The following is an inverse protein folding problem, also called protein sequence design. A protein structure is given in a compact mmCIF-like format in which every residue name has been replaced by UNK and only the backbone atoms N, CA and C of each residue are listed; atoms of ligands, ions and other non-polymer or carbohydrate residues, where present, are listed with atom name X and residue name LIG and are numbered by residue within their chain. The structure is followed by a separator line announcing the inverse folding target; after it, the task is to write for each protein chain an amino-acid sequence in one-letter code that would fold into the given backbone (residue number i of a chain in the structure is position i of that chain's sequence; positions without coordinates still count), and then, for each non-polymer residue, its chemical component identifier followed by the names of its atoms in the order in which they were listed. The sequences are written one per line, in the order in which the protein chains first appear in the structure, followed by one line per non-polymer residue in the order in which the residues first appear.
data_IF_442061121237
#
_entry.id   IF_442061121237
#
_cell.length_a   1.000
_cell.length_b   1.000
_cell.length_c   1.000
_cell.angle_alpha   90.00
_cell.angle_beta   90.00
_cell.angle_gamma   90.00
#
_symmetry.space_group_name_H-M   'P 1'
#
loop_
_entity.id
_entity.type
_entity.pdbx_description
1 polymer ?
#
# COMPACT_ATOMS: atom_id res chain seq x y z
N UNK A 1 -45.85 -13.51 24.89
CA UNK A 1 -44.99 -12.50 24.29
C UNK A 1 -43.92 -12.10 25.13
N UNK A 2 -42.48 -12.84 24.45
CA UNK A 2 -41.50 -12.66 24.37
C UNK A 2 -40.64 -11.76 23.24
N UNK A 3 -40.52 -10.15 23.61
CA UNK A 3 -39.82 -9.14 22.76
C UNK A 3 -38.51 -9.89 22.62
N UNK A 4 -37.80 -10.62 21.84
CA UNK A 4 -36.45 -10.92 20.95
C UNK A 4 -36.06 -11.36 19.57
N UNK A 5 -37.33 -11.31 18.68
CA UNK A 5 -37.13 -12.06 17.49
C UNK A 5 -37.31 -10.68 16.25
N UNK A 6 -36.98 -9.59 17.32
CA UNK A 6 -36.95 -7.84 16.25
C UNK A 6 -35.68 -7.44 16.00
N UNK A 7 -34.09 -7.95 15.41
CA UNK A 7 -33.39 -7.21 14.57
C UNK A 7 -32.05 -7.84 14.58
N UNK A 8 -32.11 -8.89 13.57
CA UNK A 8 -31.57 -8.88 12.84
C UNK A 8 -31.23 -7.95 11.84
N UNK A 9 -31.20 -6.65 12.01
CA UNK A 9 -30.93 -5.25 11.11
C UNK A 9 -29.43 -5.72 10.59
N UNK A 10 -29.38 -6.27 9.33
CA UNK A 10 -28.44 -6.26 8.29
C UNK A 10 -27.43 -5.33 8.68
N UNK A 11 -26.24 -5.00 9.10
CA UNK A 11 -25.35 -4.28 9.36
C UNK A 11 -24.69 -4.05 7.93
N UNK A 12 -24.74 -2.66 7.28
CA UNK A 12 -24.43 -2.76 6.01
C UNK A 12 -23.15 -3.18 5.86
N UNK A 13 -21.82 -3.37 4.88
CA UNK A 13 -21.02 -4.09 4.96
C UNK A 13 -19.73 -2.98 4.82
N UNK A 14 -20.76 -1.66 4.26
CA UNK A 14 -19.90 -0.50 4.43
C UNK A 14 -20.26 0.56 4.93
N UNK A 15 -19.92 1.82 5.70
CA UNK A 15 -20.58 3.14 6.02
C UNK A 15 -20.09 4.27 5.85
N UNK A 16 -20.19 5.46 5.31
CA UNK A 16 -19.64 6.61 5.49
C UNK A 16 -19.74 7.22 6.88
N UNK A 17 -18.19 7.74 6.97
CA UNK A 17 -17.70 8.28 8.34
C UNK A 17 -17.49 9.57 8.00
N UNK A 18 -17.87 10.54 8.85
CA UNK A 18 -16.73 12.02 8.87
C UNK A 18 -15.68 11.94 9.36
N UNK A 19 -14.85 12.42 9.00
CA UNK A 19 -13.32 13.41 9.10
C UNK A 19 -13.62 14.39 9.23
N UNK A 20 -12.16 14.74 10.10
CA UNK A 20 -11.77 16.42 10.01
C UNK A 20 -12.28 17.25 8.59
N UNK A 21 -12.72 18.77 9.20
CA UNK A 21 -13.07 19.65 7.87
C UNK A 21 -14.00 19.05 7.41
N UNK A 22 -14.55 18.57 7.99
CA UNK A 22 -15.81 18.43 6.91
C UNK A 22 -15.87 17.16 5.68
N UNK A 23 -14.87 16.42 5.69
CA UNK A 23 -14.39 15.49 4.82
C UNK A 23 -15.11 14.17 5.41
N UNK A 24 -15.21 13.12 4.44
CA UNK A 24 -15.97 11.35 4.20
C UNK A 24 -15.05 10.60 3.88
N UNK A 25 -15.21 9.54 4.54
CA UNK A 25 -14.53 8.51 4.18
C UNK A 25 -15.34 7.33 4.67
N UNK A 26 -14.63 6.06 3.54
CA UNK A 26 -15.61 4.46 4.02
C UNK A 26 -15.09 4.04 4.95
N UNK A 27 -16.06 3.19 5.74
CA UNK A 27 -15.42 2.46 6.54
C UNK A 27 -15.77 0.77 6.47
N UNK A 28 -15.04 -0.13 6.52
CA UNK A 28 -15.55 -1.44 6.36
C UNK A 28 -16.14 -2.05 7.52
N UNK A 29 -17.32 -2.15 7.93
CA UNK A 29 -17.49 -2.89 8.97
C UNK A 29 -16.97 -4.13 9.39
N UNK A 30 -16.86 -5.01 8.31
CA UNK A 30 -16.74 -6.38 8.82
C UNK A 30 -15.37 -6.10 9.21
N UNK A 31 -13.96 -5.66 8.80
CA UNK A 31 -12.72 -5.36 9.06
C UNK A 31 -12.67 -4.42 9.96
N UNK A 32 -13.79 -3.69 10.40
CA UNK A 32 -14.07 -2.49 11.31
C UNK A 32 -12.74 -0.96 10.99
N UNK A 33 -12.32 -1.04 9.85
CA UNK A 33 -11.33 0.11 9.59
C UNK A 33 -12.14 1.29 8.49
N UNK A 34 -11.12 2.27 8.85
CA UNK A 34 -11.73 3.49 7.62
C UNK A 34 -10.66 3.58 7.19
N UNK A 35 -10.83 3.59 5.62
CA UNK A 35 -10.03 3.96 4.62
C UNK A 35 -9.28 5.51 4.57
N UNK A 36 -8.08 5.97 4.62
CA UNK A 36 -7.02 7.21 4.60
C UNK A 36 -7.45 7.77 5.79
N UNK A 37 -7.93 7.42 6.76
CA UNK A 37 -8.50 8.27 7.97
C UNK A 37 -7.19 9.09 8.40
N UNK A 38 -8.16 10.27 8.88
CA UNK A 38 -8.08 11.45 9.27
C UNK A 38 -8.02 12.77 8.88
N UNK A 39 -6.77 12.31 7.96
CA UNK A 39 -6.72 13.30 6.63
C UNK A 39 -6.88 13.42 5.45
N UNK A 40 -8.40 12.36 5.49
CA UNK A 40 -8.64 12.02 3.85
C UNK A 40 -7.77 11.41 2.85
N UNK A 41 -7.92 11.00 1.45
CA UNK A 41 -7.53 10.09 0.88
C UNK A 41 -6.57 11.25 0.00
N UNK A 42 -6.97 12.04 -0.30
CA UNK A 42 -5.81 13.10 -1.19
C UNK A 42 -4.31 13.45 -0.19
N UNK A 43 -4.69 13.78 1.05
CA UNK A 43 -3.60 14.12 1.81
C UNK A 43 -2.46 12.79 1.84
N UNK A 44 -3.22 11.89 2.61
CA UNK A 44 -2.75 10.44 2.72
C UNK A 44 -1.68 10.12 1.35
N UNK A 45 -2.63 10.03 0.09
CA UNK A 45 -1.92 9.42 -1.23
C UNK A 45 -0.94 10.25 -1.60
N UNK A 46 -0.81 11.60 -1.65
CA UNK A 46 0.63 12.44 -1.40
C UNK A 46 1.65 12.22 -0.71
N UNK A 47 1.50 12.22 0.34
CA UNK A 47 2.36 12.58 1.70
C UNK A 47 2.67 10.75 1.75
N UNK A 48 1.76 9.74 1.64
CA UNK A 48 2.44 8.02 1.81
C UNK A 48 3.03 7.67 1.03
N UNK A 49 2.59 8.09 -0.66
CA UNK A 49 2.61 7.50 -1.55
C UNK A 49 3.49 8.40 -2.56
N UNK A 50 2.99 9.44 -3.12
CA UNK A 50 3.59 9.95 -4.04
C UNK A 50 4.87 10.66 -3.71
N UNK A 51 5.03 11.41 -2.45
CA UNK A 51 5.59 12.29 -2.43
C UNK A 51 7.36 11.90 -1.84
N UNK A 52 7.29 9.90 -1.08
CA UNK A 52 8.31 9.58 -0.89
C UNK A 52 9.03 8.42 -1.75
N UNK A 53 7.94 8.32 -2.82
CA UNK A 53 8.58 7.62 -4.11
C UNK A 53 8.89 8.69 -5.44
N UNK A 54 8.50 9.87 -5.34
CA UNK A 54 9.10 10.86 -6.27
C UNK A 54 8.15 10.74 -7.82
N UNK A 55 7.19 10.53 -7.38
CA UNK A 55 6.38 10.27 -8.36
C UNK A 55 5.93 10.71 -9.52
N UNK A 56 6.35 12.38 -9.08
CA UNK A 56 5.69 13.60 -10.38
C UNK A 56 6.76 13.55 -10.79
N UNK A 57 7.99 13.43 -10.53
CA UNK A 57 9.64 13.62 -10.82
C UNK A 57 9.34 12.57 -12.20
N UNK A 58 9.71 11.32 -11.83
CA UNK A 58 9.63 9.93 -12.46
C UNK A 58 8.53 10.02 -13.60
N UNK A 59 7.48 10.56 -13.41
CA UNK A 59 6.28 10.62 -14.69
C UNK A 59 6.97 11.52 -15.66
N UNK A 60 7.16 13.33 -15.23
CA UNK A 60 8.51 13.66 -15.99
C UNK A 60 9.47 13.21 -16.36
N UNK A 61 9.96 12.66 -16.25
CA UNK A 61 11.15 12.65 -16.48
C UNK A 61 11.04 10.81 -17.56
N UNK A 62 10.13 10.32 -17.54
CA UNK A 62 10.11 9.18 -18.62
C UNK A 62 10.03 9.82 -19.73
N UNK A 63 10.26 8.40 -20.88
CA UNK A 63 10.16 8.63 -22.25
C UNK A 63 9.22 7.60 -22.57
N UNK A 64 8.23 6.91 -21.65
CA UNK A 64 7.66 5.89 -21.59
C UNK A 64 6.07 6.55 -20.93
N UNK A 65 5.00 5.53 -20.68
CA UNK A 65 3.87 5.50 -19.58
C UNK A 65 5.16 5.13 -18.11
N UNK A 66 4.86 5.54 -17.59
CA UNK A 66 4.95 5.39 -16.07
C UNK A 66 4.14 4.46 -15.69
N UNK A 67 4.97 3.63 -15.50
CA UNK A 67 4.09 2.20 -15.07
C UNK A 67 3.60 1.68 -13.06
N UNK A 68 2.90 1.54 -12.53
CA UNK A 68 1.86 2.08 -11.29
C UNK A 68 1.32 0.70 -11.07
N UNK A 69 1.75 -0.24 -9.87
CA UNK A 69 0.77 -1.10 -9.26
C UNK A 69 0.11 -0.29 -8.16
N UNK A 70 -1.09 -0.48 -8.07
CA UNK A 70 -2.44 0.13 -7.11
C UNK A 70 -2.61 -1.42 -5.94
N UNK A 71 -1.99 -1.76 -4.73
CA UNK A 71 -2.43 -3.12 -3.99
C UNK A 71 -3.53 -2.89 -3.35
N UNK A 72 -4.90 -3.44 -3.09
CA UNK A 72 -5.74 -2.32 -2.71
C UNK A 72 -6.66 -1.43 -2.75
N UNK A 73 -7.37 -1.63 -4.38
CA UNK A 73 -7.40 -0.47 -4.85
C UNK A 73 -9.09 -0.10 -3.66
N UNK A 74 -9.32 -0.61 -2.88
CA UNK A 74 -10.72 -0.38 -2.03
C UNK A 74 -11.66 0.72 -2.73
N UNK A 75 -11.78 1.88 -2.51
CA UNK A 75 -12.74 3.03 -2.97
C UNK A 75 -12.23 3.89 -3.84
N UNK A 76 -10.75 3.16 -4.58
CA UNK A 76 -10.14 3.81 -5.51
C UNK A 76 -9.39 5.63 -4.76
N UNK A 77 -9.41 5.48 -3.77
CA UNK A 77 -8.56 6.73 -3.26
C UNK A 77 -7.14 6.95 -3.47
N UNK A 78 -6.29 6.26 -3.61
CA UNK A 78 -5.14 6.62 -4.40
C UNK A 78 -5.11 6.39 -5.94
N UNK A 79 -5.76 5.44 -6.24
CA UNK A 79 -5.72 5.38 -7.70
C UNK A 79 -6.08 6.71 -8.36
N UNK A 80 -7.42 7.74 -8.25
CA UNK A 80 -8.15 8.84 -7.88
C UNK A 80 -7.14 10.17 -8.19
N UNK A 81 -6.40 9.83 -6.81
CA UNK A 81 -5.51 11.28 -6.59
C UNK A 81 -4.33 10.96 -7.35
N UNK A 82 -3.78 9.64 -7.35
CA UNK A 82 -2.97 9.66 -8.48
C UNK A 82 -2.99 10.40 -10.06
N UNK A 83 -4.23 9.84 -10.50
CA UNK A 83 -4.50 10.64 -12.04
C UNK A 83 -4.76 11.96 -11.52
N UNK A 84 -5.50 12.87 -10.34
CA UNK A 84 -6.32 13.50 -10.54
C UNK A 84 -5.01 14.83 -10.23
N UNK A 85 -3.98 14.49 -9.03
CA UNK A 85 -2.69 15.43 -8.85
C UNK A 85 -2.09 15.63 -9.83
N UNK A 86 -1.21 14.74 -10.92
CA UNK A 86 -0.29 14.60 -12.22
C UNK A 86 -0.96 14.90 -13.44
N UNK A 87 -2.47 15.77 -13.42
CA UNK A 87 -2.97 16.30 -14.78
C UNK A 87 -2.36 17.26 -15.50
N UNK A 88 -1.20 17.91 -14.53
CA UNK A 88 -0.33 19.20 -15.65
C UNK A 88 0.74 18.05 -15.91
N UNK A 89 1.07 17.02 -15.64
CA UNK A 89 1.50 16.37 -16.97
C UNK A 89 1.86 16.18 -18.12
N UNK A 90 3.05 16.29 -19.01
CA UNK A 90 2.56 15.91 -20.35
C UNK A 90 3.22 14.35 -20.06
N UNK A 91 3.00 13.52 -19.81
CA UNK A 91 3.06 12.09 -20.26
C UNK A 91 2.28 11.28 -19.96
N UNK A 92 2.57 9.93 -19.74
CA UNK A 92 1.98 8.80 -19.72
C UNK A 92 1.63 8.47 -18.24
N UNK A 93 0.80 7.69 -18.06
CA UNK A 93 0.87 6.58 -16.83
C UNK A 93 0.17 5.21 -17.24
N UNK A 94 0.56 4.09 -17.07
CA UNK A 94 -0.16 2.74 -17.09
C UNK A 94 -0.27 2.33 -15.36
N UNK A 95 -1.54 2.20 -14.97
CA UNK A 95 -2.26 1.90 -13.45
C UNK A 95 -2.80 0.89 -13.66
N UNK A 96 -2.30 -0.13 -13.35
CA UNK A 96 -2.72 -1.95 -12.51
C UNK A 96 -3.06 -1.94 -11.13
N UNK A 97 -4.46 -1.94 -11.37
CA UNK A 97 -5.18 -1.78 -9.51
C UNK A 97 -5.79 -3.42 -9.39
N UNK A 98 -5.39 -3.56 -8.15
CA UNK A 98 -5.74 -5.04 -7.76
C UNK A 98 -6.31 -4.95 -6.87
N UNK A 99 -7.77 -5.45 -6.50
CA UNK A 99 -8.47 -6.57 -5.34
C UNK A 99 -9.06 -7.55 -5.32
N UNK A 100 -9.34 -7.72 -3.97
CA UNK A 100 -10.21 -9.32 -4.34
C UNK A 100 -11.88 -8.93 -4.29
N UNK A 101 -12.49 -7.93 -4.20
CA UNK A 101 -13.68 -7.10 -4.48
C UNK A 101 -13.96 -6.01 -4.84
N UNK A 102 -14.56 -5.68 -5.97
CA UNK A 102 -15.40 -4.13 -5.96
C UNK A 102 -16.44 -3.63 -4.97
N UNK A 103 -16.69 -4.22 -4.14
CA UNK A 103 -17.62 -3.77 -3.29
C UNK A 103 -17.46 -2.59 -2.72
N UNK A 104 -16.16 -1.83 -2.48
CA UNK A 104 -16.30 -0.63 -1.79
C UNK A 104 -16.19 0.09 -2.65
N UNK A 105 -15.41 -0.05 -3.98
CA UNK A 105 -15.36 0.87 -5.21
C UNK A 105 -16.89 1.21 -5.72
N UNK A 106 -17.80 0.25 -5.35
CA UNK A 106 -19.16 0.51 -5.85
C UNK A 106 -19.67 1.10 -4.84
N UNK A 107 -19.94 0.81 -3.43
CA UNK A 107 -20.02 1.58 -2.20
C UNK A 107 -19.93 3.03 -2.31
N UNK A 108 -18.80 3.80 -2.68
CA UNK A 108 -17.68 4.63 -3.10
C UNK A 108 -18.51 5.20 -4.04
N UNK A 109 -19.03 4.65 -5.38
CA UNK A 109 -19.19 5.53 -6.82
C UNK A 109 -20.74 5.89 -6.34
N UNK A 110 -21.35 5.45 -5.13
CA UNK A 110 -22.77 5.67 -4.85
C UNK A 110 -23.08 6.30 -4.10
N UNK A 111 -21.86 7.13 -3.34
CA UNK A 111 -21.79 8.13 -2.22
C UNK A 111 -20.73 9.59 -2.93
N UNK A 112 -20.40 8.89 -4.12
CA UNK A 112 -19.24 9.88 -4.63
C UNK A 112 -19.55 11.69 -3.99
N UNK A 113 -20.51 12.23 -4.28
CA UNK A 113 -21.09 13.50 -3.76
C UNK A 113 -20.36 13.47 -2.25
N UNK A 114 -21.11 12.80 -1.64
CA UNK A 114 -19.97 13.15 0.04
C UNK A 114 -19.04 12.91 0.34
N UNK A 115 -18.26 12.14 -0.48
CA UNK A 115 -16.54 11.35 -0.73
C UNK A 115 -15.48 12.77 -0.97
N UNK A 116 -16.47 13.31 -2.38
CA UNK A 116 -16.19 14.61 -3.01
C UNK A 116 -14.51 14.20 -3.69
N UNK A 117 -13.95 13.47 -3.12
CA UNK A 117 -12.41 12.51 -4.17
C UNK A 117 -13.03 12.09 -5.47
N UNK A 118 -13.97 10.79 -5.74
CA UNK A 118 -14.74 10.79 -6.67
C UNK A 118 -15.36 11.33 -7.90
N UNK A 119 -15.32 13.23 -7.49
CA UNK A 119 -16.24 13.90 -8.57
C UNK A 119 -15.43 14.17 -9.73
N UNK A 120 -16.32 13.95 -11.28
CA UNK A 120 -15.55 14.07 -12.32
C UNK A 120 -14.77 12.25 -12.94
N UNK A 121 -14.99 11.49 -11.97
CA UNK A 121 -14.62 9.91 -12.21
C UNK A 121 -15.60 9.11 -12.36
N UNK A 122 -16.93 9.31 -12.07
CA UNK A 122 -17.79 8.41 -11.69
C UNK A 122 -18.31 7.65 -13.08
N UNK A 123 -18.16 8.16 -14.30
CA UNK A 123 -18.14 7.32 -15.83
C UNK A 123 -17.07 6.80 -16.24
N UNK A 124 -15.61 7.18 -15.45
CA UNK A 124 -14.73 6.05 -15.74
C UNK A 124 -14.52 5.14 -14.78
N UNK A 125 -15.23 5.29 -13.66
CA UNK A 125 -15.17 3.82 -12.93
C UNK A 125 -16.31 2.83 -13.06
N UNK A 126 -17.34 3.61 -13.37
CA UNK A 126 -18.28 2.70 -14.31
C UNK A 126 -17.65 2.21 -15.19
N UNK A 127 -17.31 2.72 -16.50
CA UNK A 127 -16.40 1.88 -17.19
C UNK A 127 -15.25 0.99 -16.59
N UNK A 128 -14.50 1.47 -16.07
CA UNK A 128 -13.15 0.41 -15.54
C UNK A 128 -13.92 -0.54 -15.14
N UNK A 129 -15.18 -0.50 -14.36
CA UNK A 129 -15.82 -1.94 -14.08
C UNK A 129 -16.24 -2.36 -14.87
N UNK A 130 -16.81 -1.74 -15.80
CA UNK A 130 -17.48 -3.05 -17.07
C UNK A 130 -16.45 -3.65 -18.19
N UNK A 131 -14.95 -3.10 -18.19
CA UNK A 131 -14.75 -3.18 -19.54
C UNK A 131 -13.09 -3.61 -18.62
N UNK A 132 -12.82 -3.86 -17.30
CA UNK A 132 -11.38 -3.93 -16.54
C UNK A 132 -10.13 -3.06 -17.42
N UNK A 133 -10.17 -2.64 -18.40
CA UNK A 133 -9.09 -1.80 -19.04
C UNK A 133 -9.73 -0.51 -19.76
N UNK A 134 -9.44 0.38 -19.40
CA UNK A 134 -9.59 1.83 -20.04
C UNK A 134 -8.48 2.78 -20.01
N UNK A 135 -8.83 3.30 -21.44
CA UNK A 135 -7.67 4.48 -21.72
C UNK A 135 -8.20 5.89 -22.02
N UNK A 136 -7.85 6.95 -21.51
CA UNK A 136 -8.39 8.38 -21.16
C UNK A 136 -7.20 9.35 -21.37
N UNK A 137 -7.54 10.69 -21.24
CA UNK A 137 -6.70 12.07 -20.96
C UNK A 137 -7.58 12.68 -19.68
N UNK A 138 -6.35 13.23 -19.05
CA UNK A 138 -7.26 13.82 -17.54
C UNK A 138 -6.16 14.68 -17.60
N UNK A 139 -6.59 15.75 -17.60
CA UNK A 139 -5.58 17.03 -18.40
C UNK A 139 -5.30 16.92 -19.23
N UNK A 140 -3.23 17.17 -19.51
CA UNK A 140 -2.94 16.83 -19.92
C UNK A 140 -1.98 15.23 -19.77
N UNK A 141 -2.49 14.62 -18.72
CA UNK A 141 -2.08 13.51 -18.68
C UNK A 141 -2.46 12.10 -18.99
N UNK A 142 -2.16 11.57 -19.94
CA UNK A 142 -2.64 10.48 -20.46
C UNK A 142 -2.98 8.94 -19.72
N UNK A 143 -3.84 8.47 -19.46
CA UNK A 143 -4.04 7.24 -18.92
C UNK A 143 -4.07 6.19 -19.06
N UNK A 144 -3.88 4.93 -18.88
CA UNK A 144 -3.88 3.73 -19.43
C UNK A 144 -4.09 2.49 -17.88
N UNK A 145 -5.69 2.69 -17.65
CA UNK A 145 -5.84 1.70 -16.27
C UNK A 145 -6.56 0.75 -16.63
N UNK A 146 -6.06 -0.44 -15.85
CA UNK A 146 -5.64 -1.66 -15.64
C UNK A 146 -6.55 -2.48 -13.98
N UNK A 147 -7.94 -2.98 -14.32
CA UNK A 147 -8.19 -3.31 -13.03
C UNK A 147 -8.21 -4.67 -12.97
N UNK A 148 -7.99 -5.19 -12.05
CA UNK A 148 -7.15 -6.41 -11.67
C UNK A 148 -8.50 -6.98 -10.18
N UNK A 149 -9.29 -8.05 -10.88
CA UNK A 149 -9.83 -8.99 -9.68
C UNK A 149 -9.18 -10.56 -9.53
N UNK A 150 -9.10 -10.37 -8.41
CA UNK A 150 -8.41 -11.81 -7.65
C UNK A 150 -7.82 -11.72 -5.94
N UNK A 151 -7.54 -12.44 -5.75
CA UNK A 151 -7.01 -12.72 -4.57
C UNK A 151 -5.15 -12.84 -4.49
N UNK A 152 -4.81 -12.00 -4.31
CA UNK A 152 -3.19 -11.92 -4.39
C UNK A 152 -2.79 -12.74 -3.13
N UNK A 153 -3.18 -13.27 -2.48
CA UNK A 153 -3.00 -14.43 -1.45
C UNK A 153 -2.93 -15.82 -2.35
N UNK A 154 -3.43 -15.86 -3.59
CA UNK A 154 -3.74 -17.02 -4.31
C UNK A 154 -2.42 -16.96 -5.19
N UNK A 155 -2.20 -15.39 -5.65
CA UNK A 155 -0.88 -14.98 -7.00
C UNK A 155 -1.47 -13.78 -7.59
N UNK A 156 -0.80 -13.52 -8.12
CA UNK A 156 -1.05 -12.41 -9.23
C UNK A 156 -1.32 -13.03 -10.35
N UNK A 157 -2.85 -12.19 -11.36
CA UNK A 157 -2.61 -12.51 -12.57
C UNK A 157 -1.92 -12.97 -14.16
N UNK A 158 -2.16 -14.00 -14.37
CA UNK A 158 -0.81 -13.80 -15.53
C UNK A 158 -0.97 -13.16 -16.54
N UNK A 159 -1.40 -12.17 -17.00
CA UNK A 159 -2.06 -11.73 -17.82
C UNK A 159 -1.72 -10.02 -17.24
N UNK A 160 -1.73 -9.74 -15.77
CA UNK A 160 -1.30 -8.62 -15.25
C UNK A 160 0.33 -8.80 -15.05
N UNK A 161 0.95 -9.77 -15.01
CA UNK A 161 2.78 -9.87 -14.80
C UNK A 161 2.88 -9.86 -15.90
N UNK A 162 2.52 -10.51 -17.35
CA UNK A 162 3.27 -10.29 -18.31
C UNK A 162 3.27 -9.23 -19.66
N UNK A 163 2.72 -7.94 -18.83
CA UNK A 163 2.90 -6.50 -19.96
C UNK A 163 3.73 -5.84 -19.38
N UNK A 164 3.85 -5.26 -18.21
CA UNK A 164 4.42 -4.40 -17.58
C UNK A 164 5.10 -4.48 -16.50
N UNK A 165 6.49 -4.51 -16.28
CA UNK A 165 7.35 -4.53 -14.60
C UNK A 165 6.70 -2.99 -13.76
N UNK A 166 5.96 -2.78 -12.74
CA UNK A 166 6.11 -1.79 -12.76
C UNK A 166 7.19 -0.77 -11.51
N UNK A 167 7.53 0.59 -11.79
CA UNK A 167 8.41 1.70 -11.65
C UNK A 167 8.15 1.66 -10.11
N UNK A 168 6.62 2.11 -9.93
CA UNK A 168 5.90 2.10 -8.29
C UNK A 168 4.70 1.35 -8.31
N UNK A 169 4.79 1.15 -6.39
CA UNK A 169 3.60 0.30 -6.44
C UNK A 169 3.09 1.16 -4.84
N UNK A 170 2.05 1.39 -5.15
CA UNK A 170 1.12 1.87 -3.65
C UNK A 170 0.51 0.31 -3.38
N UNK A 171 1.27 0.30 -2.05
CA UNK A 171 0.73 -0.80 -0.95
C UNK A 171 0.07 -0.52 -0.05
N UNK A 172 -1.59 -0.75 -0.36
CA UNK A 172 -2.63 -0.11 0.90
C UNK A 172 -3.72 -1.17 0.72
N UNK A 173 -3.51 -2.54 1.33
CA UNK A 173 -4.33 -3.88 1.82
C UNK A 173 -4.62 -3.39 3.49
N UNK A 174 -6.17 -3.74 3.43
CA UNK A 174 -6.30 -3.33 5.06
C UNK A 174 -4.73 -4.06 6.41
N UNK A 175 -5.22 -3.20 7.62
CA UNK A 175 -4.01 -3.89 8.34
C UNK A 175 -3.38 -5.13 8.55
N UNK A 176 -2.08 -5.12 8.84
CA UNK A 176 -1.49 -6.42 9.34
C UNK A 176 -2.35 -7.48 10.80
N UNK A 177 -3.27 -6.45 10.89
CA UNK A 177 -4.33 -7.01 12.20
C UNK A 177 -5.05 -7.77 11.51
N UNK A 178 -5.40 -7.22 10.18
CA UNK A 178 -7.11 -7.78 9.70
C UNK A 178 -6.87 -8.82 8.12
N UNK A 179 -5.17 -8.35 7.45
CA UNK A 179 -5.06 -8.86 6.43
C UNK A 179 -3.74 -9.90 6.79
N UNK A 180 -2.71 -10.12 7.47
CA UNK A 180 -2.09 -10.67 7.90
C UNK A 180 -1.16 -11.65 6.87
N UNK A 181 -2.03 -12.22 6.29
CA UNK A 181 -1.40 -13.19 4.59
C UNK A 181 -1.08 -12.13 3.83
N UNK A 182 -1.26 -10.77 3.73
CA UNK A 182 -0.78 -9.76 2.56
C UNK A 182 0.75 -9.24 3.62
N UNK A 183 0.32 -8.76 5.00
CA UNK A 183 1.86 -8.52 5.25
C UNK A 183 2.68 -9.60 5.70
N UNK A 184 2.91 -10.82 5.11
CA UNK A 184 3.98 -11.38 5.53
C UNK A 184 5.21 -11.35 4.60
N UNK A 185 6.07 -12.24 5.34
CA UNK A 185 7.34 -12.69 4.62
C UNK A 185 7.20 -13.22 3.02
N UNK A 186 6.20 -14.16 2.82
CA UNK A 186 6.31 -14.45 1.94
C UNK A 186 5.39 -13.69 0.94
N UNK A 187 4.32 -12.89 1.45
CA UNK A 187 3.43 -12.07 0.50
C UNK A 187 4.94 -10.57 -0.26
N UNK A 188 5.68 -10.45 0.53
CA UNK A 188 7.16 -9.35 0.27
C UNK A 188 7.81 -10.40 -0.68
N UNK A 189 7.95 -11.94 -0.41
CA UNK A 189 8.82 -12.36 -1.75
C UNK A 189 8.31 -12.43 -2.98
N UNK A 190 6.81 -12.91 -2.62
CA UNK A 190 6.12 -13.21 -4.37
C UNK A 190 5.87 -11.87 -4.86
N UNK A 191 5.88 -10.38 -4.48
CA UNK A 191 5.93 -9.30 -4.60
C UNK A 191 7.38 -9.08 -5.09
N UNK A 192 8.53 -9.02 -4.58
CA UNK A 192 9.55 -8.53 -4.86
C UNK A 192 10.11 -9.73 -5.82
N UNK A 193 9.51 -10.75 -6.31
CA UNK A 193 9.90 -11.64 -7.55
C UNK A 193 9.56 -10.93 -8.84
N UNK A 194 8.29 -10.48 -8.80
CA UNK A 194 7.83 -9.40 -9.96
C UNK A 194 8.82 -7.99 -10.26
N UNK A 195 9.07 -7.62 -9.21
CA UNK A 195 9.84 -6.47 -9.42
C UNK A 195 11.43 -6.90 -10.15
N UNK A 196 11.01 -6.87 -11.29
CA UNK A 196 12.57 -7.33 -11.98
C UNK A 196 13.32 -6.11 -12.06
N UNK A 197 12.68 -4.74 -12.37
CA UNK A 197 13.35 -3.37 -12.59
C UNK A 197 13.44 -2.61 -11.55
N UNK A 198 14.24 -0.95 -11.92
CA UNK A 198 14.20 -0.57 -10.56
C UNK A 198 12.56 0.03 -10.03
N UNK A 199 12.13 -0.24 -8.97
CA UNK A 199 10.99 -0.41 -8.24
C UNK A 199 10.97 0.34 -7.01
N UNK A 200 9.92 1.30 -6.31
CA UNK A 200 9.84 1.79 -5.20
C UNK A 200 8.61 1.03 -4.62
N UNK A 201 7.94 1.01 -3.55
CA UNK A 201 6.91 1.20 -2.70
C UNK A 201 7.07 1.49 -1.56
N UNK A 202 5.95 2.08 -1.59
CA UNK A 202 5.07 2.74 -0.73
C UNK A 202 3.80 2.34 0.27
N UNK A 203 4.14 2.28 1.93
CA UNK A 203 2.70 1.77 2.53
C UNK A 203 2.88 2.78 3.76
N UNK A 204 1.63 2.78 4.42
CA UNK A 204 1.22 3.27 5.37
C UNK A 204 1.45 2.94 6.58
N UNK A 205 1.91 1.67 6.52
CA UNK A 205 1.85 0.47 7.99
C UNK A 205 3.72 0.76 8.17
N UNK A 206 3.87 1.59 9.65
CA UNK A 206 4.89 1.56 10.57
C UNK A 206 5.69 -0.11 11.16
N UNK A 207 5.01 -0.96 10.68
CA UNK A 207 5.47 -1.75 11.93
C UNK A 207 6.71 -2.29 11.57
N UNK A 208 7.18 -2.56 12.74
CA UNK A 208 8.63 -3.16 12.84
C UNK A 208 8.92 -4.29 12.07
N UNK A 209 7.57 -5.19 12.31
CA UNK A 209 7.43 -6.69 11.98
C UNK A 209 7.52 -6.59 10.00
N UNK A 210 6.97 -5.37 10.10
CA UNK A 210 6.81 -5.18 8.37
C UNK A 210 7.77 -5.00 7.75
N UNK A 211 8.53 -3.95 8.34
CA UNK A 211 9.81 -3.58 7.58
C UNK A 211 10.79 -4.82 7.90
N UNK A 212 10.94 -5.53 8.94
CA UNK A 212 11.76 -6.59 9.03
C UNK A 212 11.24 -7.61 7.53
N UNK A 213 9.93 -7.85 7.09
CA UNK A 213 10.03 -8.71 6.69
C UNK A 213 10.15 -8.67 4.88
N UNK A 214 9.82 -6.67 4.93
CA UNK A 214 10.65 -6.12 3.96
C UNK A 214 11.93 -6.41 3.50
N UNK A 215 12.83 -6.21 4.26
CA UNK A 215 14.23 -6.47 4.36
C UNK A 215 14.38 -7.80 4.42
N UNK A 216 13.85 -8.98 4.81
CA UNK A 216 14.17 -10.04 4.62
C UNK A 216 13.60 -10.70 3.38
N UNK A 217 12.73 -9.67 2.89
CA UNK A 217 12.54 -10.08 1.50
C UNK A 217 13.57 -9.99 0.43
N UNK A 218 13.89 -8.94 0.83
CA UNK A 218 15.54 -8.47 -0.06
C UNK A 218 14.87 -7.11 -0.90
N UNK A 219 14.53 -6.18 -0.04
CA UNK A 219 14.33 -4.81 -0.51
C UNK A 219 15.19 -3.86 0.08
N UNK A 220 15.38 -2.97 -0.28
CA UNK A 220 16.23 -1.95 0.88
C UNK A 220 15.33 -0.72 1.80
N UNK A 221 15.00 -0.65 2.52
CA UNK A 221 13.63 0.11 3.15
C UNK A 221 14.25 1.12 4.00
N UNK A 222 13.64 2.27 3.86
CA UNK A 222 13.38 3.30 4.41
C UNK A 222 12.55 4.45 5.01
N UNK A 223 12.03 5.37 5.28
CA UNK A 223 11.45 6.17 5.89
C UNK A 223 10.74 6.66 4.66
N UNK A 224 9.37 6.44 4.97
CA UNK A 224 8.21 7.17 3.96
C UNK A 224 8.24 8.75 4.02
N UNK A 225 6.89 9.06 4.19
CA UNK A 225 6.59 10.35 4.12
C UNK A 225 5.85 10.21 5.52
N UNK A 226 5.55 11.95 5.98
CA UNK A 226 4.61 12.31 7.39
C UNK A 226 2.96 12.30 7.23
N UNK A 227 2.34 11.77 7.76
CA UNK A 227 0.91 11.93 7.51
C UNK A 227 0.65 12.78 9.25
N UNK A 228 0.09 13.52 9.04
CA UNK A 228 -0.60 14.37 10.62
C UNK A 228 0.66 14.99 11.53
N UNK A 229 -0.06 14.35 12.63
CA UNK A 229 1.24 14.75 13.53
C UNK A 229 1.98 13.64 14.23
N UNK A 230 3.09 13.28 13.41
CA UNK A 230 4.58 12.83 13.77
C UNK A 230 4.98 10.98 13.37
N UNK A 231 3.58 10.64 12.48
CA UNK A 231 4.00 9.05 11.78
C UNK A 231 4.72 9.09 10.90
N UNK A 232 5.99 8.16 10.73
CA UNK A 232 6.54 8.32 9.82
C UNK A 232 6.22 6.96 9.04
N UNK A 233 5.72 6.89 7.81
CA UNK A 233 5.36 5.53 7.39
C UNK A 233 6.73 4.95 6.41
N UNK A 234 6.43 3.65 5.60
CA UNK A 234 7.52 3.30 5.24
C UNK A 234 7.57 3.37 3.89
N UNK A 235 9.05 3.63 2.91
CA UNK A 235 8.97 3.15 1.75
C UNK A 235 10.08 1.95 1.45
N UNK A 236 10.03 1.32 0.41
CA UNK A 236 10.61 0.43 0.67
C UNK A 236 11.38 0.29 -1.16
N UNK A 237 12.92 -0.50 -1.75
CA UNK A 237 12.97 -0.57 -3.03
C UNK A 237 13.64 -1.27 -3.53
N UNK A 238 13.68 -2.10 -4.81
CA UNK A 238 14.23 -3.18 -5.13
C UNK A 238 16.25 -2.59 -5.53
N UNK A 239 16.19 -0.99 -5.37
CA UNK A 239 18.00 -0.97 -5.20
C UNK A 239 17.59 0.83 -4.04
N UNK A 240 18.42 1.00 -3.69
CA UNK A 240 19.15 1.62 -2.44
C UNK A 240 18.83 2.80 -2.83
N UNK A 241 19.05 3.60 -4.01
CA UNK A 241 19.23 5.11 -4.33
C UNK A 241 17.78 5.58 -4.35
N UNK A 242 16.98 4.57 -4.82
CA UNK A 242 15.34 4.90 -4.87
C UNK A 242 14.77 5.37 -3.61
N UNK A 243 15.85 5.05 -2.30
CA UNK A 243 15.23 5.38 -0.90
C UNK A 243 15.82 6.13 -0.12
N UNK A 244 15.13 7.24 0.45
CA UNK A 244 16.05 8.82 0.78
C UNK A 244 15.36 9.01 2.45
N UNK A 245 15.39 8.77 3.52
CA UNK A 245 16.58 8.05 4.19
C UNK A 245 16.20 6.74 3.94
N UNK A 246 17.48 5.40 3.99
CA UNK A 246 17.33 4.31 4.50
C UNK A 246 17.46 4.12 5.92
N UNK A 247 16.81 3.64 6.42
CA UNK A 247 16.69 2.74 7.76
C UNK A 247 18.54 2.42 8.24
N UNK A 248 18.49 2.82 9.47
CA UNK A 248 20.30 3.01 10.08
C UNK A 248 20.64 1.53 10.94
N UNK A 249 21.51 1.86 11.09
CA UNK A 249 21.82 1.11 12.41
C UNK A 249 21.16 1.28 13.31
N UNK A 250 20.56 2.47 14.19
CA UNK A 250 20.02 2.87 14.85
C UNK A 250 18.55 1.97 15.26
N UNK A 251 17.94 2.18 14.29
CA UNK A 251 17.13 1.55 13.54
C UNK A 251 16.66 0.09 13.96
N UNK A 252 18.17 -0.32 13.42
CA UNK A 252 17.98 -2.10 13.57
C UNK A 252 18.43 -2.24 15.16
N UNK A 253 19.35 -1.54 15.79
CA UNK A 253 19.06 -1.91 17.05
C UNK A 253 17.86 -1.77 17.79
N UNK A 254 16.86 -0.74 17.35
CA UNK A 254 15.39 -0.79 18.17
C UNK A 254 14.73 -2.08 18.03
N UNK A 255 15.14 -2.47 16.44
CA UNK A 255 14.56 -3.88 16.23
C UNK A 255 14.76 -4.86 17.09
N UNK A 256 16.08 -5.05 18.15
CA UNK A 256 16.61 -6.15 19.06
C UNK A 256 15.38 -5.81 20.34
N UNK A 257 14.74 -5.10 20.50
CA UNK A 257 14.18 -4.33 21.46
C UNK A 257 12.32 -4.42 21.90
N UNK A 258 12.07 -4.74 20.19
CA UNK A 258 10.08 -4.59 19.87
C UNK A 258 10.18 -6.23 19.94
N UNK A 259 8.75 -5.78 20.80
CA UNK A 259 7.82 -7.58 20.77
C UNK A 259 7.63 -7.41 19.47
N UNK A 260 7.42 -7.05 18.62
CA UNK A 260 6.81 -6.98 17.36
C UNK A 260 7.95 -6.94 15.99
N UNK A 261 8.78 -7.59 16.17
CA UNK A 261 9.82 -7.76 15.44
C UNK A 261 10.28 -8.68 14.26
N UNK A 262 9.56 -10.06 15.19
CA UNK A 262 9.32 -11.26 14.03
C UNK A 262 8.47 -10.95 12.88
N UNK A 263 8.60 -11.58 11.64
CA UNK A 263 8.16 -11.10 10.76
C UNK A 263 7.01 -12.13 10.39
N UNK A 264 5.29 -11.80 10.02
CA UNK A 264 4.83 -12.97 9.32
C UNK A 264 5.02 -14.14 8.93
N UNK A 265 5.22 -15.19 9.18
CA UNK A 265 5.66 -16.28 8.43
C UNK A 265 5.03 -17.84 8.27
N UNK A 266 3.90 -17.85 9.29
CA UNK A 266 2.73 -18.93 9.00
C UNK A 266 1.60 -18.09 10.03
N UNK A 267 0.69 -18.64 10.08
CA UNK A 267 -0.66 -17.72 10.59
C UNK A 267 -1.52 -19.39 11.52
N UNK A 268 -2.00 -19.05 13.01
CA UNK A 268 -1.98 -17.17 13.14
C UNK A 268 -0.62 -16.91 13.91
N UNK A 269 0.01 -15.89 13.82
CA UNK A 269 0.87 -14.63 14.04
C UNK A 269 0.52 -14.47 15.42
N UNK A 270 1.91 -14.76 16.22
CA UNK A 270 1.53 -13.87 17.63
C UNK A 270 2.90 -13.02 17.32
N UNK A 271 2.85 -11.66 17.87
CA UNK A 271 3.86 -10.85 17.84
C UNK A 271 5.27 -11.26 18.74
N UNK A 272 6.33 -11.40 18.36
CA UNK A 272 7.24 -11.91 19.12
C UNK A 272 8.57 -10.81 18.95
N UNK A 273 9.42 -11.29 19.31
CA UNK A 273 10.91 -10.15 19.28
C UNK A 273 11.16 -11.08 17.91
N UNK A 274 12.75 -10.31 17.47
CA UNK A 274 13.30 -11.04 16.28
C UNK A 274 14.14 -12.09 16.68
N UNK A 275 13.77 -13.20 15.89
CA UNK A 275 14.11 -14.64 16.24
C UNK A 275 15.60 -14.88 15.46
N UNK A 276 16.74 -15.30 16.30
CA UNK A 276 18.65 -15.20 15.72
C UNK A 276 18.27 -15.64 14.80
N UNK A 277 17.89 -16.73 13.48
CA UNK A 277 17.80 -16.97 12.16
C UNK A 277 17.25 -15.59 11.13
N UNK A 278 15.89 -14.82 11.64
CA UNK A 278 15.63 -13.63 11.41
C UNK A 278 16.76 -12.22 11.40
N UNK A 279 17.03 -11.98 12.89
CA UNK A 279 18.04 -11.12 12.86
C UNK A 279 19.51 -11.34 12.13
N UNK A 280 20.04 -12.61 11.85
CA UNK A 280 20.76 -12.82 11.45
C UNK A 280 21.04 -12.56 9.25
N UNK A 281 19.97 -12.84 9.14
CA UNK A 281 19.36 -11.96 7.72
C UNK A 281 19.54 -10.19 7.83
N UNK A 282 19.28 -10.01 8.75
CA UNK A 282 19.21 -8.89 8.72
C UNK A 282 20.52 -8.00 8.92
N UNK A 283 21.10 -8.56 9.46
CA UNK A 283 22.46 -7.65 9.76
C UNK A 283 23.69 -8.23 8.64
N UNK A 284 23.17 -9.19 7.75
CA UNK A 284 23.99 -9.71 6.73
C UNK A 284 23.24 -9.22 5.42
N UNK A 285 22.11 -8.00 5.57
CA UNK A 285 21.50 -7.05 4.29
C UNK A 285 22.36 -6.39 3.82
N UNK A 286 22.51 -6.06 2.32
CA UNK A 286 23.13 -4.77 2.12
C UNK A 286 23.10 -3.72 2.32
N UNK A 287 22.05 -3.40 3.03
CA UNK A 287 21.98 -1.88 3.40
C UNK A 287 22.82 -1.45 4.99
N UNK A 288 22.52 -2.69 5.54
CA UNK A 288 23.62 -2.21 6.59
C UNK A 288 24.85 -2.78 6.73
N UNK A 289 25.94 -3.24 5.77
CA UNK A 289 26.97 -3.98 5.37
C UNK A 289 28.00 -2.69 6.01
N UNK A 290 27.80 -1.54 5.90
CA UNK A 290 28.86 -0.48 6.43
C UNK A 290 28.98 -0.26 7.67
N UNK A 291 27.90 -1.06 8.52
CA UNK A 291 27.84 -1.31 9.77
C UNK A 291 28.64 -2.32 10.64
N UNK A 292 29.11 -2.37 11.77
CA UNK A 292 29.26 -3.56 12.28
C UNK A 292 28.28 -3.90 13.47
N UNK A 293 28.23 -5.23 13.55
CA UNK A 293 27.21 -5.82 14.69
C UNK A 293 27.90 -7.26 15.01
N UNK A 294 29.19 -7.11 15.38
CA UNK A 294 29.36 -8.34 15.98
C UNK A 294 29.64 -9.12 17.49
N UNK A 295 28.53 -8.02 18.03
CA UNK A 295 28.42 -8.73 19.35
C UNK A 295 26.98 -8.29 19.62
N UNK A 296 25.96 -7.65 19.00
CA UNK A 296 24.42 -7.36 18.70
C UNK A 296 23.87 -8.83 18.64
N UNK A 297 23.41 -9.45 19.93
CA UNK A 297 22.43 -10.50 19.43
C UNK A 297 20.96 -9.92 20.42
N UNK A 298 19.96 -10.62 19.54
CA UNK A 298 18.47 -10.43 20.09
C UNK A 298 18.36 -10.85 21.52
N UNK A 299 17.70 -10.51 22.35
CA UNK A 299 17.37 -10.80 23.34
C UNK A 299 16.78 -12.31 23.53
N UNK A 300 17.36 -12.70 24.22
CA UNK A 300 16.63 -14.50 24.48
C UNK A 300 15.92 -14.71 25.50
N UNK A 301 14.70 -14.68 25.31
CA UNK A 301 13.75 -15.73 25.99
C UNK A 301 13.25 -16.76 26.45
#
# INVERSE_FOLDING_TARGET
MNHSDVKSELTPAYSIVPLPHGRHSVRSEAHGETFHPQVGPEVEARCVYFHPMRIEERIKNSRKPFCLWDIGLGSAGNAINLIREHEQIKGGIELHSFDASLAPLKFALGHSELLGYMCGFEPLIEQLIQEKVIQFKWGQLEVCWHLHLGDLREGYPEDSVSSTCPEAVLYDPYSPAKNPELWSLKAFQTIREQLKAPCTLATYSRSTSVRVAMLCAGFFVGKGGEVGEKEETTVAATHPELVEPLLDALWLRKVMHSTNAEPITHLPHKRSFVRPSTWSKLIQHPQFEQYSFAHDLPVRH
#
